data_IF_698026809840
#
_entry.id   IF_698026809840
#
_cell.length_a   1.000
_cell.length_b   1.000
_cell.length_c   1.000
_cell.angle_alpha   90.00
_cell.angle_beta   90.00
_cell.angle_gamma   90.00
#
_symmetry.space_group_name_H-M   'P 1'
#
loop_
_entity.id
_entity.type
_entity.pdbx_description
1 polymer ?
2 non-polymer ?
3 non-polymer ?
4 water ?
#
# COMPACT_ATOMS: atom_id res chain seq x y z
N UNK A 1 8.97 -6.49 -17.09
CA UNK A 1 8.82 -5.84 -15.76
C UNK A 1 7.44 -6.12 -15.21
N UNK A 2 7.38 -6.14 -13.85
CA UNK A 2 6.05 -6.15 -13.24
C UNK A 2 5.26 -4.87 -13.50
N UNK A 3 4.07 -5.03 -14.06
CA UNK A 3 3.20 -3.88 -14.34
C UNK A 3 2.27 -3.69 -13.16
N UNK A 4 2.35 -2.52 -12.53
CA UNK A 4 1.50 -2.24 -11.38
C UNK A 4 0.65 -1.00 -11.56
N UNK A 5 -0.39 -0.92 -10.76
CA UNK A 5 -1.29 0.23 -10.77
C UNK A 5 -1.37 0.69 -9.33
N UNK A 6 -1.49 1.99 -9.11
CA UNK A 6 -1.57 2.51 -7.75
C UNK A 6 -2.82 3.36 -7.60
N UNK A 7 -3.58 3.11 -6.52
CA UNK A 7 -4.78 3.87 -6.23
C UNK A 7 -4.44 4.86 -5.12
N UNK A 8 -4.78 6.13 -5.32
CA UNK A 8 -4.49 7.17 -4.35
C UNK A 8 -5.66 8.10 -4.10
N UNK A 9 -5.57 8.88 -3.03
CA UNK A 9 -6.63 9.82 -2.66
C UNK A 9 -6.09 11.14 -2.09
N UNK A 10 -4.79 11.19 -1.80
CA UNK A 10 -4.24 12.40 -1.23
C UNK A 10 -2.79 12.75 -1.49
N UNK A 11 -2.07 13.06 -0.42
CA UNK A 11 -0.66 13.45 -0.49
C UNK A 11 0.17 12.51 -1.36
N UNK A 12 -0.02 11.21 -1.15
CA UNK A 12 0.69 10.22 -1.94
C UNK A 12 2.19 10.04 -1.73
N UNK A 13 2.67 10.20 -0.50
CA UNK A 13 4.10 10.03 -0.26
C UNK A 13 4.52 8.58 -0.54
N UNK A 14 3.63 7.64 -0.27
CA UNK A 14 3.94 6.25 -0.52
C UNK A 14 4.08 5.99 -2.03
N UNK A 15 3.29 6.70 -2.83
CA UNK A 15 3.41 6.55 -4.28
C UNK A 15 4.79 7.07 -4.68
N UNK A 16 5.19 8.20 -4.09
CA UNK A 16 6.49 8.78 -4.41
C UNK A 16 7.64 7.82 -4.10
N UNK A 17 7.54 7.12 -2.98
CA UNK A 17 8.58 6.17 -2.60
C UNK A 17 8.72 5.07 -3.64
N UNK A 18 7.60 4.58 -4.16
CA UNK A 18 7.64 3.55 -5.19
C UNK A 18 8.25 4.12 -6.47
N UNK A 19 7.82 5.32 -6.85
CA UNK A 19 8.35 5.98 -8.05
C UNK A 19 9.86 6.14 -7.94
N UNK A 20 10.32 6.62 -6.79
CA UNK A 20 11.75 6.83 -6.59
C UNK A 20 12.53 5.52 -6.60
N UNK A 21 11.95 4.48 -6.01
CA UNK A 21 12.61 3.17 -5.95
C UNK A 21 12.73 2.57 -7.35
N UNK A 22 11.74 2.83 -8.20
CA UNK A 22 11.76 2.33 -9.57
C UNK A 22 12.79 3.12 -10.37
N UNK A 23 12.77 4.45 -10.22
CA UNK A 23 13.71 5.29 -10.96
C UNK A 23 15.16 5.03 -10.59
N UNK A 24 15.41 4.69 -9.34
CA UNK A 24 16.77 4.42 -8.89
C UNK A 24 17.18 2.99 -9.24
N UNK A 25 16.27 2.23 -9.84
CA UNK A 25 16.57 0.87 -10.22
C UNK A 25 16.50 -0.19 -9.13
N UNK A 26 15.92 0.15 -7.99
CA UNK A 26 15.81 -0.80 -6.90
C UNK A 26 14.62 -1.75 -7.10
N UNK A 27 13.60 -1.27 -7.80
CA UNK A 27 12.40 -2.07 -8.05
C UNK A 27 12.17 -2.29 -9.54
N UNK A 28 12.11 -3.56 -9.95
CA UNK A 28 11.91 -3.91 -11.35
C UNK A 28 10.43 -3.99 -11.70
N UNK A 29 9.81 -2.82 -11.78
CA UNK A 29 8.40 -2.72 -12.11
C UNK A 29 8.14 -1.38 -12.78
N UNK A 30 6.96 -1.24 -13.37
CA UNK A 30 6.59 0.00 -14.02
C UNK A 30 5.17 0.34 -13.58
N UNK A 31 4.93 1.61 -13.28
CA UNK A 31 3.60 2.03 -12.88
C UNK A 31 2.87 2.38 -14.17
N UNK A 32 2.00 1.49 -14.60
CA UNK A 32 1.25 1.68 -15.84
C UNK A 32 0.10 2.67 -15.69
N UNK A 33 -0.42 2.79 -14.47
CA UNK A 33 -1.52 3.71 -14.23
C UNK A 33 -1.72 4.01 -12.76
N UNK A 34 -2.02 5.27 -12.49
CA UNK A 34 -2.32 5.72 -11.14
C UNK A 34 -3.76 6.20 -11.25
N UNK A 35 -4.58 5.80 -10.30
CA UNK A 35 -5.97 6.23 -10.28
C UNK A 35 -6.22 6.99 -8.98
N UNK A 36 -6.72 8.21 -9.10
CA UNK A 36 -7.05 9.02 -7.92
C UNK A 36 -8.54 9.24 -7.91
N UNK A 37 -9.17 9.13 -6.74
CA UNK A 37 -10.61 9.35 -6.65
C UNK A 37 -10.83 10.79 -6.19
N UNK A 38 -9.74 11.53 -6.06
CA UNK A 38 -9.77 12.93 -5.64
C UNK A 38 -9.03 13.79 -6.66
N UNK A 39 -9.75 14.68 -7.36
CA UNK A 39 -9.16 15.57 -8.37
C UNK A 39 -8.11 16.56 -7.86
N UNK A 40 -8.05 16.77 -6.56
CA UNK A 40 -7.10 17.71 -5.98
C UNK A 40 -5.95 17.05 -5.22
N UNK A 41 -5.85 15.72 -5.29
CA UNK A 41 -4.79 15.02 -4.59
C UNK A 41 -3.42 15.43 -5.11
N UNK A 42 -2.48 15.70 -4.20
CA UNK A 42 -1.14 16.09 -4.62
C UNK A 42 -0.49 14.95 -5.38
N UNK A 43 -0.95 13.73 -5.14
CA UNK A 43 -0.42 12.56 -5.82
C UNK A 43 -0.47 12.73 -7.34
N UNK A 44 -1.47 13.47 -7.81
CA UNK A 44 -1.64 13.73 -9.24
C UNK A 44 -0.48 14.56 -9.77
N UNK A 45 -0.03 15.53 -8.97
CA UNK A 45 1.07 16.39 -9.37
C UNK A 45 2.36 15.57 -9.44
N UNK A 46 2.50 14.57 -8.57
CA UNK A 46 3.68 13.72 -8.58
C UNK A 46 3.74 12.96 -9.90
N UNK A 47 2.59 12.49 -10.38
CA UNK A 47 2.55 11.75 -11.63
C UNK A 47 2.98 12.64 -12.80
N UNK A 48 2.57 13.89 -12.77
CA UNK A 48 2.93 14.81 -13.83
C UNK A 48 4.44 15.04 -13.86
N UNK A 49 5.03 15.22 -12.68
CA UNK A 49 6.47 15.46 -12.57
C UNK A 49 7.32 14.25 -12.97
N UNK A 50 6.73 13.07 -12.95
CA UNK A 50 7.47 11.85 -13.29
C UNK A 50 6.96 11.14 -14.53
N UNK A 51 6.04 11.76 -15.25
CA UNK A 51 5.49 11.19 -16.46
C UNK A 51 4.87 9.80 -16.24
N UNK A 52 4.02 9.72 -15.21
CA UNK A 52 3.32 8.49 -14.88
C UNK A 52 1.85 8.77 -15.22
N UNK A 53 1.25 7.91 -16.04
CA UNK A 53 -0.14 8.11 -16.43
C UNK A 53 -1.05 8.12 -15.21
N UNK A 54 -1.90 9.13 -15.13
CA UNK A 54 -2.81 9.27 -14.01
C UNK A 54 -4.22 9.56 -14.51
N UNK A 55 -5.21 8.93 -13.88
CA UNK A 55 -6.60 9.14 -14.23
C UNK A 55 -7.38 9.41 -12.97
N UNK A 56 -8.25 10.41 -13.02
CA UNK A 56 -9.08 10.75 -11.88
C UNK A 56 -10.45 10.13 -12.13
N UNK A 57 -10.83 9.18 -11.28
CA UNK A 57 -12.12 8.51 -11.38
C UNK A 57 -12.83 8.73 -10.05
N UNK A 58 -13.87 9.55 -10.08
CA UNK A 58 -14.60 9.89 -8.87
C UNK A 58 -15.87 9.08 -8.64
N UNK A 59 -16.11 8.74 -7.38
CA UNK A 59 -17.28 7.98 -6.98
C UNK A 59 -18.58 8.64 -7.44
N UNK A 60 -18.64 9.97 -7.32
CA UNK A 60 -19.84 10.71 -7.70
C UNK A 60 -20.18 10.63 -9.18
N UNK A 61 -19.24 10.16 -9.99
CA UNK A 61 -19.48 10.04 -11.42
C UNK A 61 -20.26 8.78 -11.79
N UNK A 62 -20.60 7.99 -10.78
CA UNK A 62 -21.35 6.75 -10.99
C UNK A 62 -22.48 6.63 -9.97
N UNK A 63 -23.67 6.18 -10.41
CA UNK A 63 -24.76 6.06 -9.44
C UNK A 63 -24.45 5.01 -8.37
N UNK A 64 -23.92 3.87 -8.80
CA UNK A 64 -23.60 2.79 -7.87
C UNK A 64 -22.11 2.54 -7.65
N UNK A 65 -21.80 1.92 -6.52
CA UNK A 65 -20.43 1.60 -6.18
C UNK A 65 -19.92 0.50 -7.12
N UNK A 66 -20.84 -0.39 -7.48
CA UNK A 66 -20.50 -1.50 -8.38
C UNK A 66 -19.87 -1.02 -9.68
N UNK A 67 -20.51 -0.04 -10.32
CA UNK A 67 -20.09 0.64 -11.54
C UNK A 67 -18.73 1.31 -11.36
N UNK A 68 -18.64 1.95 -10.20
CA UNK A 68 -17.46 2.75 -9.88
C UNK A 68 -16.26 1.82 -9.82
N UNK A 69 -16.41 0.73 -9.07
CA UNK A 69 -15.34 -0.24 -8.93
C UNK A 69 -15.02 -0.96 -10.23
N UNK A 70 -16.10 -1.27 -11.01
CA UNK A 70 -15.91 -1.93 -12.30
C UNK A 70 -15.05 -1.08 -13.23
N UNK A 71 -15.36 0.22 -13.30
CA UNK A 71 -14.61 1.13 -14.15
C UNK A 71 -13.14 1.15 -13.74
N UNK A 72 -12.87 1.27 -12.44
CA UNK A 72 -11.48 1.28 -11.98
C UNK A 72 -10.80 -0.03 -12.37
N UNK A 73 -11.35 -1.29 -12.11
CA UNK A 73 -10.79 -2.58 -12.50
C UNK A 73 -10.51 -2.64 -13.99
N UNK A 74 -11.49 -2.24 -14.80
CA UNK A 74 -11.34 -2.27 -16.24
C UNK A 74 -10.17 -1.42 -16.72
N UNK A 75 -10.09 -0.18 -16.23
CA UNK A 75 -8.99 0.70 -16.63
C UNK A 75 -7.63 0.11 -16.27
N UNK A 76 -7.56 -0.60 -15.14
CA UNK A 76 -6.31 -1.21 -14.74
C UNK A 76 -6.03 -2.41 -15.64
N UNK A 77 -7.06 -3.19 -15.92
CA UNK A 77 -6.89 -4.36 -16.79
C UNK A 77 -6.44 -3.95 -18.19
N UNK A 78 -6.97 -2.85 -18.69
CA UNK A 78 -6.62 -2.36 -20.02
C UNK A 78 -5.13 -2.04 -20.12
N UNK A 79 -4.52 -1.73 -18.99
CA UNK A 79 -3.10 -1.39 -18.94
C UNK A 79 -2.24 -2.59 -18.57
N UNK A 80 -2.89 -3.76 -18.47
CA UNK A 80 -2.17 -4.97 -18.14
C UNK A 80 -1.61 -5.01 -16.73
N UNK A 81 -2.22 -4.24 -15.83
CA UNK A 81 -1.79 -4.19 -14.44
C UNK A 81 -1.90 -5.57 -13.79
N UNK A 82 -0.82 -6.01 -13.16
CA UNK A 82 -0.76 -7.31 -12.51
C UNK A 82 -0.87 -7.19 -10.99
N UNK A 83 -0.39 -6.07 -10.45
CA UNK A 83 -0.44 -5.82 -9.02
C UNK A 83 -1.07 -4.47 -8.77
N UNK A 84 -2.05 -4.42 -7.86
CA UNK A 84 -2.73 -3.18 -7.52
C UNK A 84 -2.25 -2.76 -6.14
N UNK A 85 -1.77 -1.53 -6.03
CA UNK A 85 -1.26 -1.01 -4.77
C UNK A 85 -2.06 0.18 -4.27
N UNK A 86 -2.59 0.08 -3.05
CA UNK A 86 -3.33 1.19 -2.46
C UNK A 86 -2.35 2.01 -1.65
N UNK A 87 -2.22 3.28 -2.00
CA UNK A 87 -1.30 4.19 -1.32
C UNK A 87 -2.05 5.44 -0.89
N UNK A 88 -2.65 5.35 0.30
CA UNK A 88 -3.39 6.49 0.80
C UNK A 88 -4.79 6.54 0.22
N UNK A 89 -5.21 5.45 -0.42
CA UNK A 89 -6.54 5.39 -1.02
C UNK A 89 -7.56 5.36 0.10
N UNK A 90 -8.61 6.17 -0.03
CA UNK A 90 -9.62 6.29 1.01
C UNK A 90 -10.97 5.62 0.80
N UNK A 91 -11.17 4.95 -0.34
CA UNK A 91 -12.41 4.25 -0.60
C UNK A 91 -12.25 2.80 -0.14
N UNK A 92 -13.36 2.14 0.16
CA UNK A 92 -13.32 0.74 0.59
C UNK A 92 -13.67 -0.15 -0.59
N UNK A 93 -12.75 -1.04 -0.95
CA UNK A 93 -12.95 -1.92 -2.10
C UNK A 93 -13.73 -3.17 -1.70
N UNK A 94 -14.64 -3.59 -2.57
CA UNK A 94 -15.44 -4.77 -2.32
C UNK A 94 -15.09 -5.87 -3.31
N UNK A 95 -15.79 -6.99 -3.20
CA UNK A 95 -15.59 -8.13 -4.08
C UNK A 95 -15.74 -7.73 -5.55
N UNK A 96 -16.54 -6.69 -5.79
CA UNK A 96 -16.77 -6.20 -7.15
C UNK A 96 -15.45 -5.87 -7.84
N UNK A 97 -14.51 -5.34 -7.07
CA UNK A 97 -13.19 -4.96 -7.60
C UNK A 97 -12.16 -6.05 -7.36
N UNK A 98 -12.10 -6.55 -6.12
CA UNK A 98 -11.13 -7.56 -5.72
C UNK A 98 -11.17 -8.88 -6.50
N UNK A 99 -12.35 -9.29 -6.96
CA UNK A 99 -12.46 -10.56 -7.70
C UNK A 99 -11.58 -10.58 -8.95
N UNK A 100 -11.27 -9.41 -9.48
CA UNK A 100 -10.45 -9.32 -10.69
C UNK A 100 -8.95 -9.49 -10.44
N UNK A 101 -8.52 -9.21 -9.21
CA UNK A 101 -7.12 -9.31 -8.83
C UNK A 101 -6.94 -10.20 -7.61
N UNK A 102 -7.25 -11.50 -7.73
CA UNK A 102 -7.11 -12.43 -6.61
C UNK A 102 -5.75 -12.39 -5.93
N UNK A 103 -5.74 -11.95 -4.67
CA UNK A 103 -4.52 -11.84 -3.88
C UNK A 103 -3.48 -10.98 -4.58
N UNK A 104 -3.95 -10.02 -5.36
CA UNK A 104 -3.07 -9.13 -6.11
C UNK A 104 -3.36 -7.67 -5.79
N UNK A 105 -4.02 -7.42 -4.66
CA UNK A 105 -4.32 -6.05 -4.24
C UNK A 105 -3.68 -5.90 -2.86
N UNK A 106 -2.76 -4.95 -2.72
CA UNK A 106 -2.10 -4.75 -1.44
C UNK A 106 -2.26 -3.32 -0.92
N UNK A 107 -1.97 -3.16 0.36
CA UNK A 107 -2.12 -1.87 1.00
C UNK A 107 -1.08 -1.68 2.09
N UNK A 108 -0.76 -0.41 2.39
CA UNK A 108 0.19 -0.09 3.44
C UNK A 108 -0.64 0.56 4.54
N UNK A 109 -0.55 0.01 5.75
CA UNK A 109 -1.29 0.54 6.89
C UNK A 109 -0.33 0.87 8.03
N UNK A 110 -0.45 2.08 8.61
CA UNK A 110 0.41 2.56 9.70
C UNK A 110 0.21 2.02 11.11
N UNK A 111 0.15 0.71 11.25
CA UNK A 111 0.04 0.06 12.55
C UNK A 111 0.43 -1.39 12.35
N UNK A 112 0.65 -2.09 13.46
CA UNK A 112 0.97 -3.51 13.39
C UNK A 112 -0.38 -4.21 13.49
N UNK A 113 -1.05 -4.39 12.35
CA UNK A 113 -2.36 -5.04 12.36
C UNK A 113 -2.21 -6.39 13.03
N UNK A 114 -3.29 -6.90 13.65
CA UNK A 114 -4.64 -6.36 13.78
C UNK A 114 -4.84 -5.20 14.78
N UNK A 115 -3.76 -4.72 15.35
CA UNK A 115 -3.87 -3.60 16.29
C UNK A 115 -4.15 -2.31 15.52
N UNK A 116 -4.97 -1.45 16.11
CA UNK A 116 -5.31 -0.15 15.53
C UNK A 116 -5.66 -0.14 14.05
N UNK A 117 -6.72 -0.87 13.71
CA UNK A 117 -7.18 -0.92 12.33
C UNK A 117 -8.01 0.34 12.10
N UNK A 118 -8.25 0.67 10.83
CA UNK A 118 -9.04 1.85 10.55
C UNK A 118 -8.29 3.16 10.46
N UNK A 119 -9.05 4.25 10.49
CA UNK A 119 -8.49 5.60 10.37
C UNK A 119 -7.72 6.09 11.59
N UNK A 120 -6.73 6.94 11.32
CA UNK A 120 -5.91 7.54 12.37
C UNK A 120 -5.27 6.52 13.30
N UNK A 121 -4.67 5.49 12.72
CA UNK A 121 -4.02 4.43 13.48
C UNK A 121 -2.86 4.93 14.33
N UNK A 122 -2.15 5.94 13.85
CA UNK A 122 -1.02 6.49 14.60
C UNK A 122 -1.54 7.17 15.87
N UNK A 123 -2.60 7.96 15.73
CA UNK A 123 -3.19 8.64 16.86
C UNK A 123 -3.75 7.60 17.83
N UNK A 124 -4.36 6.55 17.30
CA UNK A 124 -4.91 5.49 18.14
C UNK A 124 -3.83 4.90 19.03
N UNK A 125 -2.67 4.63 18.43
CA UNK A 125 -1.54 4.06 19.16
C UNK A 125 -1.07 4.97 20.28
N UNK A 126 -0.96 6.26 19.98
CA UNK A 126 -0.51 7.25 20.96
C UNK A 126 -1.47 7.37 22.13
N UNK A 127 -2.77 7.50 21.84
CA UNK A 127 -3.76 7.64 22.90
C UNK A 127 -3.86 6.38 23.73
N UNK A 128 -3.71 5.22 23.08
CA UNK A 128 -3.78 3.95 23.79
C UNK A 128 -2.56 3.84 24.71
N UNK A 129 -1.41 4.32 24.22
CA UNK A 129 -0.20 4.26 24.99
C UNK A 129 0.64 3.02 24.78
N UNK A 130 0.56 2.40 23.60
CA UNK A 130 1.38 1.21 23.35
C UNK A 130 2.83 1.66 23.31
N UNK A 131 3.76 0.72 23.50
CA UNK A 131 5.18 1.04 23.50
C UNK A 131 5.80 0.72 22.14
N UNK A 132 5.05 -0.04 21.33
CA UNK A 132 5.50 -0.40 19.98
C UNK A 132 4.36 -0.31 18.99
N UNK A 133 4.64 0.32 17.85
CA UNK A 133 3.66 0.39 16.77
C UNK A 133 4.46 0.07 15.52
N UNK A 134 4.05 0.60 14.37
CA UNK A 134 4.79 0.33 13.16
C UNK A 134 3.87 0.35 11.96
N UNK A 135 4.25 -0.37 10.90
CA UNK A 135 3.41 -0.43 9.70
C UNK A 135 3.36 -1.82 9.10
N UNK A 136 2.32 -2.05 8.31
CA UNK A 136 2.11 -3.36 7.71
C UNK A 136 1.72 -3.29 6.24
N UNK A 137 2.27 -4.19 5.44
CA UNK A 137 1.86 -4.27 4.03
C UNK A 137 1.03 -5.55 4.07
N UNK A 138 -0.21 -5.48 3.61
CA UNK A 138 -1.08 -6.66 3.63
C UNK A 138 -1.92 -6.79 2.38
N UNK A 139 -2.43 -7.99 2.14
CA UNK A 139 -3.29 -8.24 1.00
C UNK A 139 -4.66 -7.75 1.40
N UNK A 140 -5.30 -7.00 0.51
CA UNK A 140 -6.62 -6.46 0.77
C UNK A 140 -7.72 -7.46 0.52
N UNK A 141 -8.64 -7.58 1.47
CA UNK A 141 -9.79 -8.46 1.34
C UNK A 141 -11.02 -7.74 1.89
N UNK A 142 -12.06 -8.49 2.23
CA UNK A 142 -13.24 -7.74 2.66
C UNK A 142 -13.20 -7.28 4.12
N UNK A 143 -12.15 -7.59 4.86
CA UNK A 143 -11.99 -7.04 6.21
C UNK A 143 -11.34 -5.66 6.21
N UNK A 144 -11.41 -4.99 7.35
CA UNK A 144 -10.80 -3.67 7.49
C UNK A 144 -9.41 -3.86 8.10
N UNK A 145 -8.41 -3.97 7.24
CA UNK A 145 -7.03 -4.14 7.66
C UNK A 145 -6.87 -5.26 8.69
N UNK A 146 -7.46 -6.28 7.95
CA UNK A 146 -7.29 -7.55 8.64
C UNK A 146 -6.95 -8.66 7.64
N UNK A 147 -6.43 -8.53 6.43
CA UNK A 147 -6.09 -9.51 5.42
C UNK A 147 -4.70 -10.12 5.60
N UNK A 148 -4.27 -11.01 4.70
CA UNK A 148 -2.96 -11.66 4.78
C UNK A 148 -1.81 -10.66 4.96
N UNK A 149 -0.94 -10.95 5.92
CA UNK A 149 0.19 -10.09 6.21
C UNK A 149 1.45 -10.49 5.46
N UNK A 150 2.03 -9.54 4.72
CA UNK A 150 3.24 -9.83 3.96
C UNK A 150 4.50 -9.49 4.73
N UNK A 151 4.56 -8.26 5.26
CA UNK A 151 5.72 -7.80 5.99
C UNK A 151 5.33 -6.69 6.96
N UNK A 152 6.02 -6.60 8.09
CA UNK A 152 5.76 -5.55 9.07
C UNK A 152 7.06 -4.94 9.56
N UNK A 153 6.99 -3.70 9.99
CA UNK A 153 8.15 -2.98 10.52
C UNK A 153 7.71 -2.47 11.88
N UNK A 154 8.54 -2.71 12.90
CA UNK A 154 8.21 -2.28 14.26
C UNK A 154 8.93 -0.98 14.61
N UNK A 155 8.19 -0.08 15.25
CA UNK A 155 8.70 1.24 15.65
C UNK A 155 8.37 1.53 17.11
N UNK A 156 9.37 1.96 17.89
CA UNK A 156 9.15 2.28 19.30
C UNK A 156 8.36 3.57 19.45
N UNK A 157 7.51 3.64 20.47
CA UNK A 157 6.70 4.81 20.74
C UNK A 157 7.28 5.55 21.94
N UNK A 158 7.38 6.87 21.84
CA UNK A 158 7.93 7.68 22.93
C UNK A 158 6.85 8.31 23.80
N UNK A 159 7.14 8.49 25.10
CA UNK A 159 6.21 9.08 26.07
C UNK A 159 5.56 10.38 25.60
N UNK A 160 6.34 11.24 24.95
CA UNK A 160 5.84 12.53 24.49
C UNK A 160 5.31 12.56 23.06
N UNK A 161 5.35 11.42 22.38
CA UNK A 161 4.84 11.37 21.00
C UNK A 161 3.39 11.80 20.86
N UNK A 162 3.07 12.45 19.75
CA UNK A 162 1.70 12.82 19.47
C UNK A 162 1.45 12.19 18.09
N UNK A 163 0.22 12.29 17.59
CA UNK A 163 -0.12 11.68 16.30
C UNK A 163 0.89 11.95 15.19
N UNK A 164 1.28 13.21 15.01
CA UNK A 164 2.22 13.55 13.94
C UNK A 164 3.65 13.05 14.12
N UNK A 165 4.18 13.12 15.34
CA UNK A 165 5.54 12.67 15.57
C UNK A 165 5.68 11.16 15.35
N UNK A 166 4.73 10.38 15.88
CA UNK A 166 4.78 8.94 15.67
C UNK A 166 4.58 8.62 14.19
N UNK A 167 3.59 9.28 13.57
CA UNK A 167 3.31 9.05 12.16
C UNK A 167 4.55 9.25 11.29
N UNK A 168 5.31 10.29 11.60
CA UNK A 168 6.52 10.60 10.86
C UNK A 168 7.55 9.47 10.97
N UNK A 169 7.66 8.90 12.17
CA UNK A 169 8.61 7.79 12.41
C UNK A 169 8.18 6.53 11.66
N UNK A 170 6.88 6.26 11.66
CA UNK A 170 6.36 5.08 10.98
C UNK A 170 6.47 5.23 9.46
N UNK A 171 6.22 6.43 8.95
CA UNK A 171 6.27 6.69 7.51
C UNK A 171 7.61 6.37 6.88
N UNK A 172 8.70 6.53 7.62
CA UNK A 172 10.03 6.23 7.08
C UNK A 172 10.08 4.75 6.68
N UNK A 173 9.42 3.91 7.47
CA UNK A 173 9.40 2.48 7.20
C UNK A 173 8.38 2.08 6.14
N UNK A 174 7.27 2.82 6.05
CA UNK A 174 6.25 2.53 5.04
C UNK A 174 6.90 2.70 3.67
N UNK A 175 7.70 3.74 3.54
CA UNK A 175 8.39 4.06 2.29
C UNK A 175 9.43 3.01 1.91
N UNK A 176 9.71 2.08 2.83
CA UNK A 176 10.67 1.02 2.57
C UNK A 176 10.00 -0.34 2.38
N UNK A 177 9.08 -0.71 3.26
CA UNK A 177 8.43 -2.03 3.13
C UNK A 177 7.46 -2.14 1.97
N UNK A 178 6.85 -1.03 1.56
CA UNK A 178 5.92 -1.13 0.44
C UNK A 178 6.70 -1.32 -0.86
N UNK A 179 7.75 -0.50 -1.11
CA UNK A 179 8.49 -0.71 -2.36
C UNK A 179 9.14 -2.10 -2.37
N UNK A 180 9.61 -2.55 -1.21
CA UNK A 180 10.24 -3.87 -1.11
C UNK A 180 9.24 -4.96 -1.47
N UNK A 181 7.99 -4.80 -1.02
CA UNK A 181 6.97 -5.79 -1.32
C UNK A 181 6.71 -5.83 -2.82
N UNK A 182 6.72 -4.67 -3.46
CA UNK A 182 6.49 -4.61 -4.90
C UNK A 182 7.60 -5.40 -5.59
N UNK A 183 8.84 -5.18 -5.16
CA UNK A 183 9.98 -5.89 -5.74
C UNK A 183 9.82 -7.39 -5.52
N UNK A 184 9.36 -7.77 -4.33
CA UNK A 184 9.17 -9.20 -4.05
C UNK A 184 8.17 -9.79 -5.03
N UNK A 185 7.09 -9.06 -5.31
CA UNK A 185 6.11 -9.54 -6.28
C UNK A 185 6.78 -9.60 -7.66
N UNK A 186 7.61 -8.62 -7.95
CA UNK A 186 8.32 -8.57 -9.24
C UNK A 186 9.25 -9.77 -9.41
N UNK A 187 9.75 -10.30 -8.29
CA UNK A 187 10.65 -11.43 -8.31
C UNK A 187 9.92 -12.77 -8.20
N UNK A 188 8.59 -12.73 -8.22
CA UNK A 188 7.79 -13.95 -8.13
C UNK A 188 8.10 -14.68 -6.84
N UNK A 189 8.32 -13.92 -5.77
CA UNK A 189 8.66 -14.53 -4.48
C UNK A 189 7.54 -14.52 -3.44
N UNK A 190 6.36 -14.07 -3.83
CA UNK A 190 5.23 -14.03 -2.90
C UNK A 190 4.43 -15.34 -3.00
N UNK A 191 4.42 -16.10 -1.92
CA UNK A 191 3.70 -17.36 -1.88
C UNK A 191 2.54 -17.25 -0.90
N UNK A 192 1.36 -17.65 -1.32
CA UNK A 192 0.19 -17.57 -0.45
C UNK A 192 -0.36 -18.96 -0.12
N UNK A 193 -0.58 -19.19 1.16
CA UNK A 193 -1.12 -20.47 1.65
C UNK A 193 -2.13 -20.13 2.72
N UNK A 194 -3.41 -20.18 2.36
CA UNK A 194 -4.46 -19.84 3.30
C UNK A 194 -4.43 -18.32 3.45
N UNK A 195 -4.34 -17.84 4.68
CA UNK A 195 -4.28 -16.39 4.90
C UNK A 195 -2.88 -16.00 5.32
N UNK A 196 -1.93 -16.91 5.11
CA UNK A 196 -0.54 -16.66 5.44
C UNK A 196 0.27 -16.43 4.17
N UNK A 197 1.24 -15.54 4.26
CA UNK A 197 2.09 -15.22 3.12
C UNK A 197 3.55 -15.45 3.44
N UNK A 198 4.27 -16.04 2.49
CA UNK A 198 5.68 -16.29 2.69
C UNK A 198 6.47 -15.73 1.53
N UNK A 199 7.61 -15.11 1.84
CA UNK A 199 8.48 -14.53 0.83
C UNK A 199 9.63 -15.49 0.61
N UNK A 200 9.71 -16.05 -0.60
CA UNK A 200 10.77 -17.00 -0.96
C UNK A 200 12.17 -16.51 -0.64
N UNK A 201 12.95 -17.39 -0.01
CA UNK A 201 14.34 -17.10 0.34
C UNK A 201 14.58 -15.78 1.06
N UNK A 202 13.58 -15.30 1.79
CA UNK A 202 13.73 -14.06 2.53
C UNK A 202 14.23 -14.42 3.93
N UNK A 203 14.76 -13.43 4.64
CA UNK A 203 15.27 -13.63 5.99
C UNK A 203 14.19 -13.32 7.02
N UNK A 204 13.82 -14.32 7.81
CA UNK A 204 12.81 -14.17 8.86
C UNK A 204 13.43 -14.21 10.25
N UNK A 205 12.69 -13.70 11.23
CA UNK A 205 13.16 -13.68 12.61
C UNK A 205 14.01 -12.47 12.93
N UNK A 206 13.86 -11.44 12.11
CA UNK A 206 14.64 -10.21 12.22
C UNK A 206 13.89 -8.98 12.72
N UNK A 207 14.64 -8.01 13.23
CA UNK A 207 14.12 -6.74 13.72
C UNK A 207 14.93 -5.64 13.01
N UNK A 208 14.32 -4.49 12.72
CA UNK A 208 12.93 -4.12 13.00
C UNK A 208 11.95 -4.48 11.88
N UNK A 209 12.43 -5.18 10.86
CA UNK A 209 11.57 -5.57 9.75
C UNK A 209 11.59 -7.09 9.57
N UNK A 210 10.41 -7.69 9.47
CA UNK A 210 10.29 -9.14 9.33
C UNK A 210 9.25 -9.49 8.27
N UNK A 211 9.67 -10.13 7.16
CA UNK A 211 11.05 -10.51 6.86
C UNK A 211 11.90 -9.28 6.57
N UNK A 212 13.22 -9.41 6.67
CA UNK A 212 14.12 -8.30 6.46
C UNK A 212 14.16 -7.68 5.07
N UNK A 213 14.44 -6.39 5.03
CA UNK A 213 14.55 -5.64 3.77
C UNK A 213 15.77 -6.12 3.01
N UNK A 214 15.75 -6.00 1.68
CA UNK A 214 16.86 -6.43 0.85
C UNK A 214 17.36 -5.31 -0.07
N UNK A 215 16.42 -4.53 -0.60
CA UNK A 215 16.80 -3.44 -1.50
C UNK A 215 17.12 -2.18 -0.71
N UNK A 216 16.87 -2.23 0.59
CA UNK A 216 17.14 -1.13 1.51
C UNK A 216 17.92 -1.70 2.70
X LIG B 1 0.50 7.60 0.95
X LIG C 1 -5.38 1.59 6.59
X LIG D 1 6.02 5.41 25.15
X LIG E 1 0.72 3.72 -20.68
X LIG F 1 -1.36 13.17 -13.39
#
# INVERSE_FOLDING_TARGET
MLKIGVLVSGRGSNLQAIIDAIESGKVNASIELVISDNPKAYAIERCKKHNVECKVIQRKEFPSKKEFEERMALELKKKGVELVVLAGFMRILSHNFLKYFPNKVINIHPSLIPAFQGLHAQKQAVEFGVKFSGCTVHIVDESVDAGPVIVQAVVPVLPEDDENTLADRILKWEHKILPQTVQWFAQDRIIIDGRKVIVKDATYGTLPVNPALEIF
MG MG
CO CO
CO CO
CO CO
CO CO
#
